data_IF_937938584472
#
_entry.id   IF_937938584472
#
_cell.length_a   1.000
_cell.length_b   1.000
_cell.length_c   1.000
_cell.angle_alpha   90.00
_cell.angle_beta   90.00
_cell.angle_gamma   90.00
#
_symmetry.space_group_name_H-M   'P 1'
#
loop_
_entity.id
_entity.type
_entity.pdbx_description
1 polymer ?
#
# COMPACT_ATOMS: atom_id res chain seq x y z
N UNK A 1 -25.38 -3.12 -3.04
CA UNK A 1 -25.95 -0.99 -2.99
C UNK A 1 -25.67 -1.11 -4.29
N UNK A 2 -26.39 -0.07 -5.09
CA UNK A 2 -26.32 0.43 -6.40
C UNK A 2 -25.34 2.15 -5.99
N UNK A 3 -24.30 1.99 -5.94
CA UNK A 3 -23.43 3.27 -5.62
C UNK A 3 -23.43 3.86 -6.73
N UNK A 4 -24.12 5.36 -6.88
CA UNK A 4 -23.65 5.94 -7.53
C UNK A 4 -22.36 6.30 -7.78
N UNK A 5 -21.52 5.73 -9.00
CA UNK A 5 -20.25 6.47 -9.20
C UNK A 5 -19.82 7.15 -10.23
N UNK A 6 -19.15 8.41 -9.58
CA UNK A 6 -18.84 9.05 -10.76
C UNK A 6 -17.06 9.15 -10.99
N UNK A 7 -16.63 8.52 -11.83
CA UNK A 7 -14.96 8.61 -12.01
C UNK A 7 -14.26 9.75 -11.93
N UNK A 8 -13.37 9.78 -10.82
CA UNK A 8 -12.78 11.45 -10.88
C UNK A 8 -11.24 11.43 -11.40
N UNK A 9 -10.58 10.20 -11.17
CA UNK A 9 -8.97 9.94 -11.43
C UNK A 9 -9.04 8.64 -11.97
N UNK A 10 -7.93 8.00 -12.82
CA UNK A 10 -7.51 7.05 -12.96
C UNK A 10 -5.85 7.08 -13.52
N UNK A 11 -5.52 5.95 -13.24
CA UNK A 11 -4.02 5.26 -13.78
C UNK A 11 -4.54 4.38 -13.87
N UNK A 12 -3.65 3.64 -15.61
CA UNK A 12 -4.33 2.83 -16.29
C UNK A 12 -2.65 2.72 -17.21
N UNK A 13 -2.28 1.21 -16.58
CA UNK A 13 -0.84 0.83 -16.76
C UNK A 13 -1.67 -0.07 -18.02
N UNK A 14 -2.71 -0.65 -18.51
CA UNK A 14 -2.86 -1.88 -19.51
C UNK A 14 -2.12 -1.13 -20.83
N UNK A 15 -1.44 -2.56 -21.27
CA UNK A 15 -0.96 -2.11 -23.01
C UNK A 15 0.58 -0.85 -22.68
N UNK A 16 0.33 0.03 -21.65
CA UNK A 16 1.44 0.83 -21.75
C UNK A 16 3.29 0.04 -21.44
N UNK A 17 3.73 1.02 -22.12
CA UNK A 17 5.13 0.58 -21.65
C UNK A 17 6.34 1.64 -21.60
N UNK A 18 6.80 1.18 -20.59
CA UNK A 18 7.60 2.45 -19.87
C UNK A 18 8.80 2.12 -18.74
N UNK A 19 10.05 2.53 -18.60
CA UNK A 19 10.93 2.50 -17.65
C UNK A 19 10.92 3.34 -16.57
N UNK A 20 9.94 4.24 -16.45
CA UNK A 20 9.60 5.18 -15.54
C UNK A 20 8.68 5.69 -15.18
N UNK A 21 8.25 6.13 -13.95
CA UNK A 21 6.78 6.47 -13.65
C UNK A 21 6.67 8.23 -14.07
N UNK A 22 5.05 8.39 -14.42
CA UNK A 22 5.13 10.04 -14.74
C UNK A 22 5.64 10.67 -13.18
N UNK A 23 7.18 11.54 -13.37
CA UNK A 23 7.17 12.04 -11.72
C UNK A 23 5.92 13.30 -11.63
N UNK A 24 5.18 14.12 -12.34
CA UNK A 24 4.30 14.84 -11.95
C UNK A 24 3.22 14.00 -10.77
N UNK A 25 2.78 12.31 -10.73
CA UNK A 25 1.71 11.69 -10.26
C UNK A 25 2.75 11.00 -8.95
N UNK A 26 3.85 10.47 -9.42
CA UNK A 26 4.61 9.36 -8.49
C UNK A 26 6.06 10.26 -8.07
N UNK A 27 5.88 10.43 -6.56
CA UNK A 27 7.50 10.30 -5.86
C UNK A 27 7.79 8.50 -5.42
N UNK A 28 9.38 8.31 -5.35
CA UNK A 28 9.66 7.55 -5.22
C UNK A 28 10.39 7.73 -3.65
N UNK A 29 10.29 6.74 -3.12
CA UNK A 29 10.92 6.26 -1.86
C UNK A 29 12.22 5.51 -2.18
N UNK A 30 13.73 5.90 -1.73
CA UNK A 30 14.80 5.00 -2.11
C UNK A 30 14.99 4.71 -0.43
N UNK A 31 16.32 3.65 -1.23
CA UNK A 31 16.52 3.13 0.28
C UNK A 31 16.27 2.32 1.46
N UNK A 32 16.74 2.16 2.73
CA UNK A 32 16.11 1.19 3.37
C UNK A 32 15.94 2.29 4.42
N UNK A 33 15.32 3.70 4.57
CA UNK A 33 14.93 4.63 5.22
C UNK A 33 16.08 5.30 6.18
N UNK A 34 16.53 4.69 5.86
CA UNK A 34 18.28 5.10 7.53
C UNK A 34 18.49 6.34 6.99
N UNK A 35 18.50 7.22 5.60
CA UNK A 35 19.02 8.97 5.07
C UNK A 35 18.00 9.41 5.74
N UNK A 36 16.54 9.40 6.48
CA UNK A 36 15.60 10.08 6.86
C UNK A 36 15.34 9.56 8.44
N UNK A 37 15.86 8.72 9.29
CA UNK A 37 16.23 8.07 10.25
C UNK A 37 15.21 7.04 10.72
N UNK A 38 14.50 6.52 9.43
CA UNK A 38 13.40 5.35 9.65
C UNK A 38 14.20 4.16 9.28
N UNK A 39 15.36 3.63 9.84
CA UNK A 39 16.37 2.37 9.63
C UNK A 39 15.15 0.80 9.10
N UNK A 40 15.25 0.66 8.14
CA UNK A 40 14.63 -0.76 7.77
C UNK A 40 13.43 -0.18 7.81
N UNK A 41 12.95 1.00 7.69
CA UNK A 41 11.60 1.72 7.27
C UNK A 41 10.55 1.53 8.38
N UNK A 42 11.24 1.81 9.36
CA UNK A 42 10.78 1.66 10.92
C UNK A 42 10.32 0.13 11.45
N UNK A 43 10.47 -0.94 10.44
CA UNK A 43 9.60 -2.44 10.48
C UNK A 43 10.91 -3.08 10.58
N UNK A 44 11.90 -3.41 10.22
CA UNK A 44 13.34 -4.28 10.26
C UNK A 44 12.78 -4.32 8.29
N UNK A 45 12.63 -4.13 7.64
CA UNK A 45 12.40 -4.39 6.54
C UNK A 45 13.76 -4.92 5.89
N UNK A 46 14.07 -5.39 4.89
CA UNK A 46 15.22 -6.42 4.49
C UNK A 46 15.56 -5.20 3.07
N UNK A 47 14.54 -5.45 2.06
CA UNK A 47 14.48 -4.34 1.06
C UNK A 47 15.77 -3.50 0.68
N UNK A 48 16.18 -2.64 -0.53
CA UNK A 48 16.81 -2.11 -0.08
C UNK A 48 15.87 -0.87 -1.47
N UNK A 49 15.06 0.16 -1.49
CA UNK A 49 14.26 0.59 -2.77
C UNK A 49 14.91 1.47 -3.32
N UNK A 50 14.41 1.17 -4.66
CA UNK A 50 15.28 1.66 -5.89
C UNK A 50 14.63 1.73 -7.07
N UNK A 51 14.49 2.81 -7.97
CA UNK A 51 13.90 2.90 -8.97
C UNK A 51 13.67 2.35 -10.43
N UNK A 52 14.76 1.31 -10.49
CA UNK A 52 15.15 0.48 -11.13
C UNK A 52 14.29 -0.92 -11.37
N UNK A 53 13.55 -0.96 -9.85
CA UNK A 53 13.29 -2.44 -9.67
C UNK A 53 11.17 -1.78 -10.10
N UNK A 54 11.16 -0.55 -10.50
CA UNK A 54 9.75 -0.27 -10.49
C UNK A 54 9.99 -0.24 -12.79
N UNK A 55 8.79 -0.54 -12.86
CA UNK A 55 8.58 -0.58 -14.60
C UNK A 55 6.85 -0.62 -14.69
N UNK A 56 6.82 -0.32 -16.27
CA UNK A 56 5.88 -0.71 -16.87
C UNK A 56 5.85 -1.89 -18.03
N UNK A 57 5.12 -2.45 -18.31
CA UNK A 57 4.77 -3.27 -19.63
C UNK A 57 3.94 -4.21 -18.87
N UNK A 58 2.85 -3.40 -19.80
CA UNK A 58 1.74 -3.94 -19.63
C UNK A 58 0.40 -3.73 -18.44
N UNK A 59 1.50 -4.24 -17.27
CA UNK A 59 0.86 -3.51 -16.13
C UNK A 59 1.83 -2.32 -15.46
N UNK A 60 1.56 -1.94 -14.22
CA UNK A 60 2.82 -1.22 -13.47
C UNK A 60 3.32 -2.93 -12.38
N UNK A 61 4.80 -2.74 -12.56
CA UNK A 61 5.51 -3.70 -11.91
C UNK A 61 6.36 -3.55 -10.78
N UNK A 62 6.41 -3.83 -9.17
CA UNK A 62 7.33 -3.88 -8.57
C UNK A 62 8.03 -5.12 -8.56
N UNK A 63 9.43 -5.22 -8.71
CA UNK A 63 9.81 -5.94 -8.63
C UNK A 63 11.08 -6.34 -7.53
N UNK A 64 11.04 -7.37 -6.60
CA UNK A 64 11.79 -7.87 -5.43
C UNK A 64 12.88 -8.36 -6.45
N UNK A 65 14.27 -8.06 -6.08
CA UNK A 65 15.43 -9.22 -6.64
C UNK A 65 15.72 -9.15 -5.31
N UNK A 66 16.88 -10.64 -5.18
CA UNK A 66 17.73 -11.12 -4.36
C UNK A 66 19.04 -10.51 -4.94
N UNK A 67 20.04 -9.76 -4.02
CA UNK A 67 21.41 -9.21 -4.68
C UNK A 67 22.53 -10.13 -4.55
N UNK A 68 23.25 -10.36 -5.13
CA UNK A 68 24.09 -11.42 -5.01
C UNK A 68 25.35 -10.68 -3.73
N UNK A 69 25.80 -11.27 -3.14
CA UNK A 69 26.79 -11.14 -1.91
C UNK A 69 27.68 -10.36 -1.99
N UNK A 70 28.35 -9.93 -3.35
CA UNK A 70 29.12 -8.98 -3.54
C UNK A 70 28.72 -7.62 -4.51
N UNK A 71 27.28 -7.39 -4.01
CA UNK A 71 26.50 -6.17 -4.87
C UNK A 71 27.05 -4.86 -3.70
N UNK A 72 26.93 -3.95 -5.08
CA UNK A 72 27.77 -2.28 -4.07
C UNK A 72 26.73 -1.44 -3.39
N UNK A 73 25.57 -2.24 -2.92
CA UNK A 73 24.72 -1.60 -2.28
C UNK A 73 24.66 -1.58 -1.03
N UNK A 74 25.08 -0.75 -0.41
CA UNK A 74 24.89 -1.02 1.16
C UNK A 74 23.31 -0.22 1.70
N UNK A 75 23.09 -1.36 3.02
CA UNK A 75 21.59 -1.54 3.99
C UNK A 75 22.88 -1.36 4.97
N UNK A 76 21.81 -0.82 6.18
CA UNK A 76 21.79 -0.74 7.52
C UNK A 76 21.96 -1.71 7.64
N UNK A 77 22.31 -3.29 7.43
CA UNK A 77 23.19 -4.51 7.89
C UNK A 77 24.09 -4.82 6.84
N UNK A 78 24.75 -3.95 6.29
CA UNK A 78 25.96 -4.06 5.15
C UNK A 78 25.28 -4.59 4.01
N UNK A 79 25.84 -5.29 2.84
CA UNK A 79 25.64 -5.40 1.57
C UNK A 79 24.20 -5.64 1.63
N UNK A 80 23.12 -5.28 0.62
CA UNK A 80 22.29 -5.29 0.46
C UNK A 80 21.87 -6.70 -0.10
N UNK A 81 20.83 -7.45 0.93
CA UNK A 81 20.25 -8.74 0.11
C UNK A 81 19.28 -8.73 -0.47
N UNK A 82 17.84 -7.61 -0.91
CA UNK A 82 17.42 -7.21 -1.50
C UNK A 82 17.48 -5.85 -2.28
N UNK A 83 16.63 -5.65 -3.32
CA UNK A 83 16.38 -4.53 -4.21
C UNK A 83 14.75 -5.09 -4.53
N UNK A 84 14.01 -3.33 -3.99
CA UNK A 84 12.25 -2.95 -4.26
C UNK A 84 12.39 -2.54 -4.65
N UNK A 85 10.70 -2.35 -4.95
CA UNK A 85 10.70 -0.55 -5.26
C UNK A 85 9.09 -0.21 -4.06
N UNK A 86 9.22 1.48 -3.73
CA UNK A 86 8.21 2.19 -2.84
C UNK A 86 7.98 3.32 -3.75
N UNK A 87 6.53 3.65 -4.35
CA UNK A 87 6.33 4.85 -4.87
C UNK A 87 5.18 5.59 -4.23
N UNK A 88 5.00 6.60 -3.62
CA UNK A 88 3.40 7.38 -3.42
C UNK A 88 3.18 8.73 -4.18
N UNK A 89 1.94 9.34 -4.17
CA UNK A 89 1.08 10.48 -4.76
C UNK A 89 1.77 11.58 -3.62
N UNK A 90 2.30 11.95 -2.54
CA UNK A 90 2.11 12.41 -1.49
C UNK A 90 2.42 13.73 -2.79
N UNK A 91 2.14 15.30 -1.99
CA UNK A 91 2.41 16.49 -2.87
C UNK A 91 1.72 16.46 -4.17
N UNK A 92 1.64 15.76 -4.62
CA UNK A 92 0.72 15.06 -6.52
C UNK A 92 -0.34 14.96 -6.05
N UNK A 93 -0.90 14.06 -5.53
CA UNK A 93 -2.25 13.65 -6.30
C UNK A 93 -2.73 12.68 -4.68
N UNK A 94 -3.57 13.78 -4.49
CA UNK A 94 -4.64 13.34 -2.58
C UNK A 94 -5.79 12.96 -2.81
N UNK A 95 -6.30 12.53 -2.00
CA UNK A 95 -7.52 11.62 -2.10
C UNK A 95 -8.54 12.33 -1.20
N UNK A 96 -9.45 12.21 -1.11
CA UNK A 96 -10.50 13.24 0.30
C UNK A 96 -12.24 11.39 0.29
N UNK A 97 -12.46 11.13 0.82
CA UNK A 97 -13.38 10.19 1.04
C UNK A 97 -13.77 9.33 -0.65
N UNK A 98 -14.52 8.57 -0.22
CA UNK A 98 -14.94 7.91 -2.15
C UNK A 98 -14.14 6.80 -2.12
N UNK A 99 -14.25 6.17 -3.00
CA UNK A 99 -13.74 4.99 -3.52
C UNK A 99 -12.71 5.00 -4.58
N UNK A 100 -11.45 4.29 -3.92
CA UNK A 100 -10.83 4.14 -4.91
C UNK A 100 -9.94 2.21 -4.93
N UNK A 101 -10.11 1.78 -6.10
CA UNK A 101 -10.17 1.06 -6.46
C UNK A 101 -8.80 0.31 -6.81
N UNK A 102 -7.81 -0.22 -6.20
CA UNK A 102 -6.66 -0.78 -7.31
C UNK A 102 -6.68 -2.25 -7.77
N UNK A 103 -6.54 -2.57 -8.95
CA UNK A 103 -6.40 -4.36 -9.70
C UNK A 103 -5.28 -4.46 -9.68
N UNK A 104 -4.38 -5.37 -8.40
CA UNK A 104 -3.35 -5.89 -8.35
C UNK A 104 -3.37 -7.27 -8.30
N UNK A 105 -2.47 -8.20 -8.90
CA UNK A 105 -2.29 -9.23 -8.86
C UNK A 105 -0.44 -9.09 -7.60
N UNK A 106 -0.91 -10.81 -6.59
CA UNK A 106 -0.08 -10.26 -5.43
C UNK A 106 1.53 -10.81 -5.75
N UNK A 107 2.80 -10.18 -5.00
CA UNK A 107 3.54 -11.55 -5.33
C UNK A 107 3.36 -12.98 -4.60
N UNK A 108 4.38 -14.19 -4.85
CA UNK A 108 4.53 -15.13 -4.47
C UNK A 108 5.91 -15.40 -3.64
N UNK A 109 5.68 -15.70 -2.39
CA UNK A 109 7.31 -16.48 -1.59
C UNK A 109 6.87 -15.75 0.07
N UNK A 110 7.48 -16.49 0.55
CA UNK A 110 7.76 -16.56 1.76
C UNK A 110 8.75 -15.40 2.48
N UNK A 111 8.06 -14.42 2.92
CA UNK A 111 9.34 -13.28 2.90
C UNK A 111 8.38 -11.69 2.22
N UNK A 112 7.72 -11.98 1.50
CA UNK A 112 7.01 -11.00 0.29
C UNK A 112 6.06 -10.06 1.42
N UNK A 113 6.39 -8.80 1.18
CA UNK A 113 5.43 -8.10 1.96
C UNK A 113 5.03 -6.78 1.00
N UNK A 114 3.30 -7.68 0.43
CA UNK A 114 3.19 -6.44 -0.30
C UNK A 114 2.01 -5.42 0.04
N UNK A 115 1.99 -4.09 0.15
CA UNK A 115 1.00 -3.53 0.65
C UNK A 115 0.62 -2.38 -0.69
N UNK A 116 -0.68 -2.15 -0.04
CA UNK A 116 -1.51 -0.71 -0.95
C UNK A 116 -2.03 0.10 0.23
N UNK A 117 -1.76 1.50 0.64
CA UNK A 117 -1.75 1.95 1.14
C UNK A 117 -2.23 3.17 1.30
N UNK A 118 -2.81 4.07 2.08
CA UNK A 118 -2.78 5.54 2.46
C UNK A 118 -2.25 5.96 3.56
N UNK A 119 -1.75 7.01 3.68
CA UNK A 119 -0.97 7.91 4.61
C UNK A 119 -2.02 9.35 4.66
N UNK A 120 -2.01 9.95 5.64
CA UNK A 120 -2.48 11.47 6.24
C UNK A 120 -1.39 12.56 5.24
N UNK A 121 -1.90 12.90 4.49
CA UNK A 121 -1.26 14.54 3.67
C UNK A 121 -0.95 15.18 4.86
N UNK A 122 -1.01 14.94 6.27
CA UNK A 122 -0.75 16.20 7.40
C UNK A 122 1.10 15.62 7.52
N UNK A 123 1.31 14.25 7.12
CA UNK A 123 2.60 13.83 7.54
C UNK A 123 3.64 14.49 6.96
N UNK A 124 3.43 14.74 5.56
CA UNK A 124 4.67 15.60 4.78
C UNK A 124 4.51 17.26 5.16
N UNK A 125 3.76 17.87 6.21
CA UNK A 125 3.20 18.81 6.80
C UNK A 125 3.49 19.05 8.33
N UNK A 126 4.05 17.78 8.76
CA UNK A 126 4.27 17.38 10.42
C UNK A 126 3.37 16.92 11.21
N UNK A 127 2.71 16.43 10.94
CA UNK A 127 2.01 15.78 12.05
C UNK A 127 2.31 14.76 11.52
N UNK A 128 3.35 13.93 12.79
CA UNK A 128 3.70 12.36 12.91
C UNK A 128 2.76 11.42 12.97
N UNK A 129 3.44 10.17 12.48
CA UNK A 129 2.46 9.07 12.87
C UNK A 129 2.29 8.43 14.31
N UNK A 130 1.15 7.91 14.71
CA UNK A 130 0.11 7.44 13.66
C UNK A 130 -0.62 8.28 13.76
N UNK A 131 -0.57 9.97 14.05
CA UNK A 131 -1.43 11.04 14.37
C UNK A 131 -2.03 11.46 13.01
N UNK A 132 -1.48 10.98 12.05
CA UNK A 132 -1.91 11.51 10.53
C UNK A 132 -2.68 10.60 9.83
N UNK A 133 -2.98 9.06 10.64
CA UNK A 133 -3.74 8.39 10.36
C UNK A 133 -2.89 7.43 8.95
N UNK A 134 -3.61 6.08 8.84
CA UNK A 134 -3.52 5.41 8.04
C UNK A 134 -4.28 4.57 7.26
N UNK A 135 -4.48 3.85 6.42
CA UNK A 135 -5.73 3.23 5.52
C UNK A 135 -4.80 2.06 4.94
N UNK A 136 -4.58 1.14 5.37
CA UNK A 136 -4.09 0.34 4.71
C UNK A 136 -5.31 -0.97 3.62
N UNK A 137 -5.74 -0.20 2.49
CA UNK A 137 -6.77 -1.49 1.62
C UNK A 137 -6.61 -2.58 1.12
N UNK A 138 -4.64 -2.66 1.39
CA UNK A 138 -4.81 -4.37 1.34
C UNK A 138 -3.24 -4.29 2.10
N UNK A 139 -2.77 -5.10 3.10
CA UNK A 139 -1.59 -5.36 3.58
C UNK A 139 -1.72 -7.07 3.20
N UNK A 140 -0.25 -7.72 3.23
CA UNK A 140 0.23 -9.13 3.26
C UNK A 140 0.88 -9.49 3.63
N UNK A 141 1.08 -10.93 3.75
CA UNK A 141 2.63 -11.82 3.76
C UNK A 141 2.50 -13.06 2.67
N UNK A 142 3.50 -13.28 2.46
CA UNK A 142 3.43 -14.32 0.96
C UNK A 142 3.29 -15.93 1.74
N UNK A 143 3.84 -15.21 2.96
CA UNK A 143 3.75 -16.81 4.10
C UNK A 143 2.27 -17.19 4.32
N UNK A 144 1.08 -15.86 3.80
CA UNK A 144 -0.50 -16.28 3.67
C UNK A 144 -0.94 -15.88 2.26
N UNK A 145 -0.65 -16.47 1.43
CA UNK A 145 -1.12 -16.07 0.26
C UNK A 145 -2.60 -16.21 -0.18
N UNK A 146 -3.63 -16.55 0.57
CA UNK A 146 -5.09 -16.84 0.45
C UNK A 146 -5.44 -15.37 1.81
N UNK A 147 -4.91 -14.70 2.26
CA UNK A 147 -5.36 -13.71 3.38
C UNK A 147 -5.60 -12.47 2.51
N UNK A 148 -6.59 -11.76 2.55
CA UNK A 148 -6.81 -10.19 2.83
C UNK A 148 -6.66 -9.75 3.58
N UNK A 149 -6.27 -8.63 3.97
CA UNK A 149 -6.04 -8.15 4.97
C UNK A 149 -6.49 -6.58 5.27
N UNK A 150 -7.02 -5.69 5.52
CA UNK A 150 -7.00 -4.48 5.37
C UNK A 150 -7.32 -4.06 7.10
N UNK A 151 -6.87 -2.49 7.10
CA UNK A 151 -6.37 -2.08 8.84
C UNK A 151 -6.72 -0.81 8.63
N UNK A 152 -7.03 -0.07 9.73
CA UNK A 152 -6.60 1.23 10.07
C UNK A 152 -5.48 1.76 11.43
N UNK A 153 -4.51 2.67 10.91
CA UNK A 153 -4.04 2.81 12.43
C UNK A 153 -4.15 4.49 12.53
N UNK A 154 -4.46 5.14 14.14
CA UNK A 154 -4.85 6.01 14.43
C UNK A 154 -3.63 6.31 15.78
N UNK A 155 -4.23 7.38 16.03
CA UNK A 155 -4.03 7.70 17.66
C UNK A 155 -4.77 6.90 18.88
N UNK A 156 -3.76 5.92 19.18
CA UNK A 156 -4.19 4.83 20.70
C UNK A 156 -4.62 3.83 19.54
N UNK A 157 -4.34 3.61 18.49
CA UNK A 157 -4.99 2.30 17.86
C UNK A 157 -4.52 2.11 16.54
N UNK A 158 -2.66 1.66 16.84
CA UNK A 158 -1.47 1.02 15.68
C UNK A 158 -0.21 0.55 15.85
N UNK A 159 0.22 0.01 15.09
CA UNK A 159 1.08 -1.28 15.18
C UNK A 159 0.13 -2.28 15.26
N UNK A 160 0.60 -3.32 15.96
CA UNK A 160 0.50 -4.85 16.01
C UNK A 160 -1.24 -4.75 16.79
N UNK A 161 -2.15 -3.15 17.24
CA UNK A 161 -3.38 -2.53 17.49
C UNK A 161 -3.94 -2.16 16.48
N UNK A 162 -3.79 -2.30 15.65
CA UNK A 162 -4.85 -1.73 14.60
C UNK A 162 -5.81 -2.09 14.22
N UNK A 163 -6.61 -1.47 13.85
CA UNK A 163 -7.87 -2.06 13.56
C UNK A 163 -8.19 -2.92 12.57
N UNK A 164 -7.74 -4.47 12.36
CA UNK A 164 -7.67 -4.98 11.64
C UNK A 164 -8.98 -6.05 10.80
N UNK A 165 -9.12 -6.68 9.88
CA UNK A 165 -10.03 -7.18 9.43
C UNK A 165 -9.19 -8.66 8.55
N UNK A 166 -9.50 -9.41 8.34
CA UNK A 166 -8.88 -10.47 7.67
C UNK A 166 -9.73 -11.42 7.13
N UNK A 167 -10.15 -11.74 5.54
CA UNK A 167 -10.69 -12.91 4.98
C UNK A 167 -9.57 -13.90 4.30
N UNK A 168 -10.13 -14.68 4.08
CA UNK A 168 -9.34 -15.77 3.52
C UNK A 168 -9.94 -15.95 1.87
N UNK A 169 -9.43 -16.03 0.68
CA UNK A 169 -9.91 -16.12 -0.63
C UNK A 169 -9.53 -17.47 -0.68
N UNK A 170 -11.02 -17.84 -1.79
CA UNK A 170 -10.36 -19.14 -2.24
C UNK A 170 -9.20 -20.23 -3.09
N UNK A 171 -9.07 -18.69 -4.21
CA UNK A 171 -7.78 -19.50 -4.37
C UNK A 171 -6.40 -18.48 -4.06
N UNK A 172 -5.13 -18.44 -4.68
CA UNK A 172 -4.22 -17.44 -3.57
C UNK A 172 -4.18 -16.37 -4.53
N UNK A 173 -3.78 -15.03 -3.71
CA UNK A 173 -3.93 -13.88 -4.49
C UNK A 173 -2.64 -13.63 -5.45
N UNK A 174 -1.98 -14.13 -5.47
CA UNK A 174 -1.03 -14.51 -7.08
C UNK A 174 -0.94 -15.18 -7.92
N UNK A 175 -2.06 -15.85 -8.10
CA UNK A 175 -2.71 -16.63 -9.01
C UNK A 175 -3.00 -15.78 -10.19
N UNK A 176 -4.28 -14.68 -9.65
CA UNK A 176 -4.89 -13.62 -10.84
C UNK A 176 -5.14 -12.48 -10.11
N UNK A 177 -5.62 -11.09 -10.89
CA UNK A 177 -5.86 -9.81 -10.90
C UNK A 177 -7.17 -9.87 -10.03
N UNK A 178 -6.76 -9.07 -8.89
CA UNK A 178 -7.94 -9.06 -7.73
C UNK A 178 -7.97 -7.29 -7.83
N UNK A 179 -9.68 -7.05 -7.10
CA UNK A 179 -9.84 -5.66 -6.98
C UNK A 179 -9.78 -5.28 -5.87
N UNK A 180 -8.59 -4.30 -4.73
CA UNK A 180 -8.59 -4.21 -3.68
C UNK A 180 -9.46 -2.79 -3.43
N UNK A 181 -9.96 -2.80 -2.18
CA UNK A 181 -10.91 -1.17 -2.60
C UNK A 181 -11.19 -0.54 -1.64
N UNK A 182 -11.14 0.34 -0.71
CA UNK A 182 -11.88 1.48 0.05
C UNK A 182 -12.87 2.15 -0.47
N UNK A 183 -14.38 2.17 0.10
CA UNK A 183 -15.33 2.90 -0.03
C UNK A 183 -15.71 3.76 1.26
N UNK A 184 -15.05 4.84 1.39
CA UNK A 184 -14.67 5.86 2.91
C UNK A 184 -15.78 7.41 2.84
N UNK A 185 -16.09 7.61 3.82
CA UNK A 185 -16.92 8.82 4.37
C UNK A 185 -16.61 9.33 5.47
N UNK A 186 -16.74 10.68 6.08
CA UNK A 186 -16.70 10.84 7.29
C UNK A 186 -16.36 10.28 8.53
N UNK A 187 -17.65 9.36 8.14
CA UNK A 187 -17.75 8.72 9.64
C UNK A 187 -17.21 6.86 9.63
N UNK A 188 -17.16 6.50 8.58
CA UNK A 188 -16.96 5.43 7.87
C UNK A 188 -16.26 5.08 7.03
N UNK A 189 -15.31 3.55 6.43
CA UNK A 189 -14.34 3.11 5.71
C UNK A 189 -15.11 1.77 5.64
N UNK A 190 -15.21 1.54 4.21
CA UNK A 190 -16.06 -0.28 3.94
C UNK A 190 -14.34 -0.57 3.17
N UNK A 191 -14.30 -1.82 3.26
CA UNK A 191 -13.06 -2.45 2.52
C UNK A 191 -13.46 -3.29 1.73
N UNK A 192 -13.42 -3.41 0.42
CA UNK A 192 -13.89 -3.68 -0.38
C UNK A 192 -13.07 -5.10 -0.77
N UNK A 193 -13.20 -6.30 -1.86
CA UNK A 193 -12.54 -7.33 -2.48
C UNK A 193 -13.32 -7.68 -3.41
N UNK A 194 -12.80 -7.78 -4.93
CA UNK A 194 -13.19 -8.54 -6.00
C UNK A 194 -15.01 -7.27 -5.90
N UNK A 195 -15.30 -6.22 -5.23
CA UNK A 195 -16.53 -5.46 -5.08
C UNK A 195 -17.27 -5.82 -4.46
N UNK A 196 -16.99 -6.89 -3.33
CA UNK A 196 -17.40 -7.52 -2.27
C UNK A 196 -17.01 -6.56 -0.90
N UNK A 197 -17.97 -5.74 -0.10
CA UNK A 197 -17.77 -5.21 1.39
C UNK A 197 -17.69 -6.45 2.33
N UNK A 198 -16.15 -6.39 2.68
CA UNK A 198 -15.75 -7.70 4.33
C UNK A 198 -15.32 -7.04 5.06
N UNK A 199 -15.26 -5.66 5.21
CA UNK A 199 -14.98 -4.95 6.52
C UNK A 199 -15.70 -3.52 6.33
N UNK A 200 -16.04 -3.15 7.32
CA UNK A 200 -16.70 -1.97 7.63
C UNK A 200 -16.45 -1.01 9.12
N UNK A 201 -15.40 -0.06 9.26
CA UNK A 201 -15.24 0.25 10.25
C UNK A 201 -15.94 1.63 10.26
N UNK A 202 -16.89 2.01 11.37
CA UNK A 202 -17.05 3.35 11.61
C UNK A 202 -16.58 3.99 12.80
N UNK A 203 -16.74 5.84 13.08
CA UNK A 203 -16.18 6.51 13.56
C UNK A 203 -16.81 5.78 15.28
N UNK A 204 -18.01 5.25 15.14
CA UNK A 204 -19.16 4.99 16.32
C UNK A 204 -18.57 3.40 16.83
N UNK A 205 -17.47 2.98 16.45
CA UNK A 205 -17.34 1.74 16.91
C UNK A 205 -16.14 1.76 18.42
N UNK A 206 -16.94 0.83 19.08
CA UNK A 206 -16.72 1.05 20.38
C UNK A 206 -14.91 0.95 21.10
N UNK A 207 -14.37 0.36 19.92
CA UNK A 207 -12.89 0.04 20.09
C UNK A 207 -11.99 1.53 20.06
N UNK A 208 -12.60 2.56 19.30
CA UNK A 208 -12.64 4.02 18.97
C UNK A 208 -12.93 4.77 20.23
N UNK A 209 -13.89 4.23 21.38
CA UNK A 209 -14.28 5.37 22.24
C UNK A 209 -13.14 6.17 23.31
N UNK A 210 -13.48 7.50 22.78
CA UNK A 210 -12.07 8.21 23.27
C UNK A 210 -10.87 8.64 22.77
N UNK A 211 -10.94 7.76 21.25
CA UNK A 211 -9.41 8.26 20.72
C UNK A 211 -9.93 9.30 19.00
N UNK A 212 -9.12 9.21 18.60
CA UNK A 212 -8.99 10.51 17.71
C UNK A 212 -9.58 9.73 15.97
N UNK A 213 -10.32 10.61 15.00
CA UNK A 213 -10.62 9.64 14.46
C UNK A 213 -9.98 10.62 13.03
N UNK A 214 -8.58 10.39 12.39
CA UNK A 214 -7.82 10.69 11.84
C UNK A 214 -8.46 10.84 10.26
N UNK A 215 -9.32 10.13 10.02
CA UNK A 215 -9.72 9.72 8.30
C UNK A 215 -10.80 10.92 7.48
N UNK A 216 -10.30 12.24 7.94
CA UNK A 216 -10.78 12.95 7.66
C UNK A 216 -10.26 14.36 7.39
N UNK A 217 -9.03 13.99 6.59
CA UNK A 217 -8.26 14.56 5.69
C UNK A 217 -8.06 14.38 4.54
N UNK A 218 -6.95 15.02 3.77
CA UNK A 218 -6.53 14.02 2.47
C UNK A 218 -5.75 13.49 3.03
N UNK A 219 -5.97 12.10 2.13
CA UNK A 219 -4.40 11.04 1.78
C UNK A 219 -4.31 10.70 0.79
N UNK A 220 -2.63 10.49 0.56
CA UNK A 220 -2.24 10.02 -0.75
C UNK A 220 -1.43 8.34 -0.59
N UNK A 221 -1.81 8.22 -2.01
CA UNK A 221 -1.62 6.87 -2.34
C UNK A 221 -0.16 6.13 -1.99
N UNK A 222 0.26 5.21 -1.44
CA UNK A 222 1.21 4.51 -1.34
C UNK A 222 1.75 3.17 -1.67
N UNK A 223 2.34 2.52 -2.65
CA UNK A 223 2.59 1.18 -3.32
C UNK A 223 4.13 0.44 -2.88
N UNK A 224 3.93 -0.38 -2.61
CA UNK A 224 5.51 -0.88 -1.99
C UNK A 224 5.43 -2.70 -1.96
N UNK A 225 6.59 -2.93 -2.06
CA UNK A 225 6.81 -4.48 -2.15
C UNK A 225 8.00 -4.45 -1.15
N UNK A 226 7.92 -4.71 0.46
CA UNK A 226 8.69 -4.82 1.24
C UNK A 226 9.01 -6.47 1.16
N UNK A 227 10.21 -6.67 1.74
CA UNK A 227 10.97 -7.80 2.11
C UNK A 227 11.45 -7.98 3.43
N UNK A 228 10.99 -8.95 4.10
CA UNK A 228 11.36 -9.61 5.91
C UNK A 228 10.29 -9.10 6.20
N UNK A 229 11.35 -8.02 7.73
CA UNK A 229 10.75 -7.68 8.53
C UNK A 229 9.29 -7.95 9.54
N UNK A 230 9.32 -7.63 10.88
CA UNK A 230 8.57 -7.94 11.66
C UNK A 230 7.26 -8.47 11.13
N UNK A 231 6.78 -8.15 10.21
CA UNK A 231 5.22 -8.24 9.76
C UNK A 231 5.45 -9.86 8.45
N UNK A 232 6.19 -9.45 7.76
CA UNK A 232 6.43 -10.77 6.33
C UNK A 232 7.35 -11.66 7.52
N UNK A 233 8.28 -11.91 8.47
CA UNK A 233 8.99 -12.58 9.37
C UNK A 233 9.76 -12.97 8.24
N UNK A 234 11.01 -14.24 8.90
CA UNK A 234 11.71 -14.81 7.83
C UNK A 234 11.77 -15.31 6.37
N UNK A 235 12.25 -14.38 5.13
CA UNK A 235 12.64 -14.71 4.06
C UNK A 235 13.08 -15.76 3.94
N UNK A 236 12.26 -16.67 2.68
CA UNK A 236 12.50 -18.32 2.08
C UNK A 236 13.88 -18.22 1.67
N UNK A 237 14.69 -18.92 2.21
CA UNK A 237 16.66 -18.88 1.55
C UNK A 237 16.38 -19.28 -0.24
N UNK A 238 15.35 -19.77 -0.53
CA UNK A 238 15.19 -20.27 -2.12
C UNK A 238 14.37 -19.50 -2.61
N UNK A 239 13.98 -17.83 -1.92
CA UNK A 239 13.40 -16.74 -2.81
C UNK A 239 14.12 -16.16 -3.45
N UNK A 240 14.29 -15.81 -4.93
CA UNK A 240 15.33 -15.36 -5.67
C UNK A 240 14.47 -14.01 -6.61
N UNK A 241 13.24 -13.89 -6.50
CA UNK A 241 12.63 -12.39 -7.06
C UNK A 241 11.00 -12.74 -6.54
N UNK A 242 10.35 -11.63 -6.51
CA UNK A 242 8.87 -11.98 -6.64
C UNK A 242 8.38 -10.50 -7.07
N UNK A 243 6.79 -10.42 -7.58
CA UNK A 243 6.77 -9.26 -8.57
C UNK A 243 5.01 -8.98 -7.77
N UNK A 244 5.00 -7.56 -7.64
CA UNK A 244 3.45 -6.84 -7.20
C UNK A 244 3.39 -6.03 -8.83
N UNK A 245 1.91 -6.65 -8.74
CA UNK A 245 1.68 -6.48 -10.66
C UNK A 245 0.92 -5.24 -10.57
N UNK A 246 0.06 -4.41 -11.15
CA UNK A 246 -0.61 -3.39 -10.60
C UNK A 246 -1.48 -3.07 -12.51
N UNK A 247 -2.66 -3.45 -12.37
CA UNK A 247 -2.94 -3.02 -13.73
C UNK A 247 -3.60 -1.78 -13.92
N UNK A 248 -4.44 -1.42 -12.54
CA UNK A 248 -5.19 -0.02 -12.86
C UNK A 248 -5.21 0.51 -11.28
N UNK A 249 -5.64 1.81 -11.21
CA UNK A 249 -6.25 2.54 -9.74
C UNK A 249 -6.88 3.59 -10.42
N UNK A 250 -8.48 3.55 -9.90
CA UNK A 250 -9.70 4.02 -10.24
C UNK A 250 -9.62 4.94 -8.42
N UNK A 251 -9.90 6.20 -9.17
CA UNK A 251 -10.82 6.96 -7.61
C UNK A 251 -12.18 7.52 -8.12
N UNK A 252 -13.63 7.12 -7.26
CA UNK A 252 -14.58 7.65 -7.74
C UNK A 252 -15.12 8.81 -6.31
N UNK A 253 -16.10 9.26 -6.95
CA UNK A 253 -17.10 9.97 -5.86
C UNK A 253 -18.16 9.06 -5.96
N UNK A 254 -18.69 9.01 -4.75
CA UNK A 254 -20.05 7.89 -4.59
C UNK A 254 -21.05 8.94 -4.08
N UNK A 255 -22.12 9.11 -4.34
CA UNK A 255 -23.34 9.75 -4.03
C UNK A 255 -22.85 10.80 -3.85
N UNK A 256 -21.88 11.69 -4.92
CA UNK A 256 -21.35 12.86 -4.50
C UNK A 256 -20.27 13.69 -3.67
N UNK A 257 -19.90 12.28 -3.03
CA UNK A 257 -19.45 12.33 -1.90
C UNK A 257 -17.67 11.46 -1.97
N UNK A 258 -16.65 12.42 -2.26
CA UNK A 258 -14.97 12.53 -2.93
C UNK A 258 -15.07 13.33 -3.63
N UNK A 259 -13.38 13.80 -3.25
CA UNK A 259 -12.65 14.86 -3.93
C UNK A 259 -11.34 14.59 -4.06
N UNK A 260 -10.85 14.67 -5.46
CA UNK A 260 -9.67 14.57 -5.88
C UNK A 260 -9.09 16.05 -5.37
N UNK A 261 -7.10 15.76 -4.94
CA UNK A 261 -6.39 17.25 -5.32
C UNK A 261 -5.63 16.70 -5.92
N UNK A 262 -5.22 17.41 -7.07
CA UNK A 262 -4.10 17.84 -7.55
C UNK A 262 -2.84 18.92 -7.54
N UNK A 263 -2.04 18.74 -7.79
CA UNK A 263 -1.19 19.69 -7.14
C UNK A 263 0.28 20.14 -8.40
#
# INVERSE_FOLDING_TARGET
>A
MDYNKELLWEENFVGQKSAALDPSIWNLDLGDGSHIGLVGWGNNEREFYTADSITIDGALTISAQRQPADNPIQAYYGPAEWTSGKMHTANKVGFTYGLLEIKAKMPQGQGTWPALWLLGSSLVHGTSWPQCGEIDIFEGTGAHPYQVQGTIHGDGYFGENGLTQIIQNSVALHEDFHTYGINWSKDRIEWLFDGAVYNVIERSDPRLSGKAWSYNEEFYLIINLAIGGWFAGEVDPALESAQLLVESIKYFSVNGVGTLTLN
#
